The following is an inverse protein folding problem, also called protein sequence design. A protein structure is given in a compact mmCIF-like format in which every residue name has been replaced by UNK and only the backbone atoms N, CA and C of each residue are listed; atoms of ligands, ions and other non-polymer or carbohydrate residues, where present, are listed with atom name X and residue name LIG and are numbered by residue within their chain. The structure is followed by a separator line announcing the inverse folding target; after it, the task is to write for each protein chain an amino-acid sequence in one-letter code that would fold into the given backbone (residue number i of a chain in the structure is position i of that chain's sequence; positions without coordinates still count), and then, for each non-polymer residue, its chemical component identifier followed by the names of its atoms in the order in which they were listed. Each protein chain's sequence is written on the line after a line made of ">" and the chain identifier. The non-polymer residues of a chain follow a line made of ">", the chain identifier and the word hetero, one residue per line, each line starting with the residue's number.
data_IF_355607304906
#
_entry.id   IF_355607304906
#
_cell.length_a   1.000
_cell.length_b   1.000
_cell.length_c   1.000
_cell.angle_alpha   90.00
_cell.angle_beta   90.00
_cell.angle_gamma   90.00
#
_symmetry.space_group_name_H-M   'P 1'
#
loop_
_entity.id
_entity.type
_entity.pdbx_description
1 polymer ?
#
# COMPACT_ATOMS: atom_id res chain seq x y z
N UNK A 1 -53.34 -3.89 40.37
CA UNK A 1 -52.87 -3.99 39.18
C UNK A 1 -52.02 -2.30 38.75
N UNK A 2 -51.08 -1.53 39.92
CA UNK A 2 -49.13 -2.06 39.73
C UNK A 2 -49.04 -0.42 38.93
N UNK A 3 -48.43 0.78 39.67
CA UNK A 3 -47.72 1.26 39.98
C UNK A 3 -46.54 1.25 38.82
N UNK A 4 -46.12 2.50 39.22
CA UNK A 4 -45.28 3.18 40.46
C UNK A 4 -44.88 5.18 39.80
N UNK A 5 -44.82 6.13 40.39
CA UNK A 5 -44.79 7.48 40.44
C UNK A 5 -43.11 7.47 41.43
N UNK A 6 -42.78 8.88 40.69
CA UNK A 6 -41.20 8.69 41.82
C UNK A 6 -39.81 7.75 41.30
N UNK A 7 -39.13 8.72 41.14
CA UNK A 7 -38.41 10.34 41.44
C UNK A 7 -37.25 10.38 40.70
N UNK A 8 -36.35 11.33 39.83
CA UNK A 8 -35.72 12.44 41.08
C UNK A 8 -35.31 14.10 40.26
N UNK A 9 -35.88 14.99 41.02
CA UNK A 9 -35.66 16.04 40.48
C UNK A 9 -35.44 16.56 41.79
N UNK A 10 -33.94 16.92 41.74
CA UNK A 10 -33.35 17.82 42.94
C UNK A 10 -31.73 17.71 42.91
N UNK A 11 -30.83 18.30 42.98
CA UNK A 11 -30.88 19.23 43.36
C UNK A 11 -29.92 20.69 42.28
N UNK A 12 -30.69 22.02 42.01
CA UNK A 12 -29.71 22.84 41.77
C UNK A 12 -29.04 23.79 42.71
N UNK A 13 -28.06 24.51 42.88
CA UNK A 13 -27.28 25.36 43.65
C UNK A 13 -26.33 24.84 44.90
N UNK A 14 -24.99 24.46 43.76
CA UNK A 14 -23.88 25.29 45.33
C UNK A 14 -23.23 25.60 44.25
N UNK A 15 -22.09 26.71 43.83
CA UNK A 15 -20.73 27.05 44.23
C UNK A 15 -20.68 28.39 43.41
N UNK A 16 -20.97 29.18 44.51
CA UNK A 16 -20.15 30.76 44.27
C UNK A 16 -18.93 30.95 44.12
N UNK A 17 -18.31 31.64 43.28
CA UNK A 17 -17.38 32.63 42.84
C UNK A 17 -16.33 32.20 44.16
N UNK A 18 -15.13 32.27 43.74
CA UNK A 18 -13.96 32.67 44.26
C UNK A 18 -12.53 33.16 43.57
N UNK A 19 -12.83 34.51 43.06
CA UNK A 19 -11.84 35.26 42.34
C UNK A 19 -10.49 35.50 43.51
N UNK A 20 -9.46 35.88 42.82
CA UNK A 20 -8.30 35.97 43.69
C UNK A 20 -7.30 35.69 44.71
N UNK A 21 -6.08 35.43 44.77
CA UNK A 21 -4.86 36.00 43.50
C UNK A 21 -3.67 35.15 43.22
N UNK A 22 -3.28 36.13 42.25
CA UNK A 22 -2.08 35.83 41.82
C UNK A 22 -0.62 35.92 42.18
N UNK A 23 -0.07 35.56 42.67
CA UNK A 23 1.67 35.38 43.39
C UNK A 23 2.31 34.88 41.88
N UNK A 24 3.56 35.76 41.53
CA UNK A 24 4.68 35.62 40.49
C UNK A 24 5.56 34.22 40.64
N UNK A 25 5.28 33.51 39.77
CA UNK A 25 6.54 32.12 39.76
C UNK A 25 7.46 32.94 38.73
N UNK A 26 8.31 33.08 39.76
CA UNK A 26 9.89 33.39 39.06
C UNK A 26 9.93 32.81 37.82
N UNK A 27 10.78 33.56 36.76
CA UNK A 27 11.13 32.51 35.22
C UNK A 27 12.62 32.10 35.42
N UNK A 28 12.82 30.77 35.29
CA UNK A 28 13.62 29.93 35.26
C UNK A 28 14.13 30.51 33.71
N UNK A 29 15.12 30.44 33.44
CA UNK A 29 15.78 30.59 32.45
C UNK A 29 16.37 28.95 32.19
N UNK A 30 15.12 28.15 31.28
CA UNK A 30 15.53 27.08 30.68
C UNK A 30 16.37 26.98 29.61
N UNK A 31 17.43 26.70 29.33
CA UNK A 31 18.28 26.59 28.41
C UNK A 31 17.64 26.19 27.14
N UNK A 32 17.91 26.70 26.23
CA UNK A 32 17.43 26.12 24.52
C UNK A 32 18.46 24.96 23.98
N UNK A 33 17.83 23.76 24.54
CA UNK A 33 18.67 23.18 23.57
C UNK A 33 18.23 22.56 22.44
N UNK A 34 19.26 23.24 21.14
CA UNK A 34 18.61 22.79 19.72
C UNK A 34 19.27 21.44 19.68
N UNK A 35 17.90 20.67 19.36
CA UNK A 35 17.51 19.41 18.97
C UNK A 35 18.53 19.69 17.58
N UNK A 36 19.33 19.32 17.28
CA UNK A 36 20.02 18.82 15.99
C UNK A 36 19.05 18.04 14.85
N UNK A 37 18.44 18.33 13.73
CA UNK A 37 17.86 17.61 13.13
C UNK A 37 18.62 15.97 12.50
N UNK A 38 17.98 14.71 13.45
CA UNK A 38 18.48 13.65 13.50
C UNK A 38 18.49 13.06 11.97
N UNK A 39 19.85 12.99 11.47
CA UNK A 39 19.14 12.21 9.35
C UNK A 39 18.77 10.41 9.88
N UNK A 40 17.42 10.32 9.06
CA UNK A 40 17.07 9.29 9.22
C UNK A 40 18.23 8.45 8.22
N UNK A 41 18.88 7.96 8.64
CA UNK A 41 19.93 7.00 7.79
C UNK A 41 18.54 5.64 7.42
N UNK A 42 18.91 6.01 6.01
CA UNK A 42 18.14 4.90 5.28
C UNK A 42 18.69 3.34 6.03
N UNK A 43 18.10 2.52 6.12
CA UNK A 43 18.12 1.16 6.33
C UNK A 43 19.06 0.53 5.51
N UNK A 44 20.25 0.14 5.38
CA UNK A 44 20.99 -0.77 4.46
C UNK A 44 20.37 -1.54 4.00
N UNK A 45 19.60 -1.60 2.79
CA UNK A 45 19.23 -2.66 1.80
C UNK A 45 20.36 -3.90 1.96
N UNK A 46 20.51 -4.97 1.75
CA UNK A 46 21.39 -5.71 1.21
C UNK A 46 21.53 -5.25 -0.30
N UNK A 47 23.11 -5.18 -0.86
CA UNK A 47 23.34 -4.39 -1.81
C UNK A 47 22.91 -5.61 -3.09
N UNK A 48 22.09 -5.37 -4.06
CA UNK A 48 21.52 -6.56 -5.14
C UNK A 48 22.75 -6.16 -5.88
N UNK A 49 22.86 -7.02 -6.11
CA UNK A 49 24.23 -7.11 -7.40
C UNK A 49 23.88 -6.37 -8.60
N UNK A 50 24.65 -5.35 -9.00
CA UNK A 50 24.20 -4.80 -10.15
C UNK A 50 24.21 -6.29 -11.29
N UNK A 51 22.97 -6.04 -11.61
CA UNK A 51 22.79 -6.85 -12.73
C UNK A 51 23.04 -5.93 -13.97
N UNK A 52 24.29 -6.22 -14.35
CA UNK A 52 24.84 -5.67 -15.79
C UNK A 52 23.81 -6.81 -17.14
N UNK A 53 22.99 -6.22 -17.73
CA UNK A 53 22.39 -7.19 -18.50
C UNK A 53 23.89 -7.06 -20.00
N UNK A 54 24.47 -7.75 -19.79
CA UNK A 54 26.33 -8.21 -20.59
C UNK A 54 26.19 -7.37 -21.86
N UNK A 55 26.92 -7.49 -22.56
CA UNK A 55 27.00 -7.53 -24.01
C UNK A 55 25.43 -7.42 -24.81
N UNK A 56 24.39 -6.78 -25.14
CA UNK A 56 23.10 -7.08 -25.41
C UNK A 56 23.75 -7.60 -27.42
N UNK A 57 23.67 -8.50 -27.60
CA UNK A 57 23.53 -9.26 -28.77
C UNK A 57 22.83 -8.59 -29.90
N UNK A 58 21.44 -8.28 -29.30
CA UNK A 58 20.42 -7.97 -29.92
C UNK A 58 19.69 -6.48 -29.46
N UNK A 59 19.39 -5.49 -30.06
CA UNK A 59 18.37 -4.34 -29.76
C UNK A 59 17.42 -4.67 -28.94
N UNK A 60 17.18 -4.50 -27.62
CA UNK A 60 15.59 -4.18 -27.06
C UNK A 60 15.59 -3.08 -26.73
N UNK A 61 13.77 -2.98 -27.04
CA UNK A 61 13.29 -2.09 -26.04
C UNK A 61 13.07 -1.92 -24.53
N UNK A 62 12.86 -0.77 -23.76
CA UNK A 62 13.08 -1.10 -22.32
C UNK A 62 11.72 -1.81 -21.56
N UNK A 63 10.68 -1.89 -22.42
CA UNK A 63 9.93 -3.31 -22.40
C UNK A 63 10.91 -4.23 -22.41
N UNK A 64 11.53 -4.83 -23.89
CA UNK A 64 11.72 -6.26 -23.56
C UNK A 64 12.82 -6.64 -22.91
N UNK A 65 13.69 -5.64 -22.47
CA UNK A 65 14.67 -5.85 -21.29
C UNK A 65 14.15 -6.03 -19.63
N UNK A 66 13.08 -5.32 -19.64
CA UNK A 66 12.71 -5.49 -18.22
C UNK A 66 11.97 -6.77 -18.38
N UNK A 67 11.18 -7.47 -19.02
CA UNK A 67 10.61 -8.77 -19.51
C UNK A 67 11.38 -9.80 -19.80
N UNK A 68 12.92 -9.36 -20.26
CA UNK A 68 13.93 -10.38 -20.15
C UNK A 68 14.50 -10.78 -19.11
N UNK A 69 14.31 -9.85 -18.70
CA UNK A 69 15.08 -9.67 -17.19
C UNK A 69 14.01 -10.23 -16.07
N UNK A 70 12.86 -10.02 -16.36
CA UNK A 70 12.05 -10.95 -15.30
C UNK A 70 11.65 -12.20 -15.38
N UNK A 71 11.32 -12.69 -16.49
CA UNK A 71 11.64 -13.97 -17.17
C UNK A 71 12.92 -15.00 -17.10
N UNK A 72 14.14 -14.39 -16.81
CA UNK A 72 15.16 -14.78 -16.96
C UNK A 72 15.92 -15.29 -18.50
N UNK A 73 15.25 -14.73 -19.53
CA UNK A 73 15.49 -14.79 -20.78
C UNK A 73 16.84 -13.58 -21.15
N UNK A 74 17.34 -14.08 -22.53
CA UNK A 74 18.37 -13.19 -22.57
C UNK A 74 18.10 -11.86 -23.95
N UNK A 75 17.05 -12.37 -24.82
CA UNK A 75 16.13 -11.79 -25.40
C UNK A 75 14.45 -11.78 -25.84
N UNK A 76 14.30 -11.31 -25.84
CA UNK A 76 11.90 -10.68 -25.93
C UNK A 76 12.03 -10.22 -27.15
N UNK A 77 10.89 -10.92 -28.10
CA UNK A 77 10.18 -10.66 -29.16
C UNK A 77 8.79 -9.89 -29.44
N UNK A 78 8.55 -9.22 -29.65
CA UNK A 78 6.70 -8.61 -29.51
C UNK A 78 6.21 -9.64 -30.34
N UNK A 79 5.03 -9.96 -28.92
CA UNK A 79 4.05 -10.94 -29.59
C UNK A 79 4.21 -12.57 -28.59
N UNK A 80 5.87 -12.54 -28.29
CA UNK A 80 5.90 -13.71 -27.14
C UNK A 80 4.86 -14.00 -25.91
N UNK A 81 4.29 -14.96 -25.52
CA UNK A 81 3.52 -15.41 -24.63
C UNK A 81 5.33 -15.28 -23.42
N UNK A 82 5.13 -14.64 -21.96
CA UNK A 82 6.41 -15.17 -21.46
C UNK A 82 5.81 -15.69 -19.95
N UNK A 83 6.64 -16.40 -18.47
CA UNK A 83 5.97 -15.91 -17.70
C UNK A 83 7.03 -15.33 -17.61
N UNK A 84 6.55 -14.35 -16.04
CA UNK A 84 7.78 -13.28 -15.68
C UNK A 84 7.51 -13.19 -14.17
N UNK A 85 8.34 -12.98 -13.23
CA UNK A 85 8.71 -12.85 -11.89
C UNK A 85 7.88 -11.57 -11.60
N UNK A 86 6.98 -11.36 -10.81
CA UNK A 86 6.73 -10.29 -10.36
C UNK A 86 7.43 -9.59 -9.17
N UNK A 87 7.85 -7.92 -9.08
CA UNK A 87 8.44 -7.43 -8.66
C UNK A 87 7.68 -6.90 -7.42
N UNK A 88 6.54 -6.34 -7.60
CA UNK A 88 5.40 -5.64 -6.81
C UNK A 88 3.83 -6.15 -7.57
N UNK A 89 2.72 -6.83 -6.60
CA UNK A 89 1.41 -6.41 -6.98
C UNK A 89 0.71 -5.56 -5.97
N UNK A 90 0.07 -4.25 -6.62
CA UNK A 90 -0.51 -3.78 -5.76
C UNK A 90 -1.83 -4.18 -5.85
N UNK A 91 -2.69 -3.78 -4.21
CA UNK A 91 -3.96 -4.04 -5.08
C UNK A 91 -4.90 -2.97 -3.77
N UNK A 92 -6.23 -2.74 -3.47
CA UNK A 92 -6.49 -1.52 -2.82
C UNK A 92 -8.20 -2.21 -2.15
N UNK A 93 -9.47 -1.48 -1.51
CA UNK A 93 -10.00 -1.90 -0.80
C UNK A 93 -11.43 -2.08 -2.05
N UNK A 94 -10.92 -1.87 -3.70
CA UNK A 94 -12.29 -2.45 -4.13
C UNK A 94 -11.72 -3.69 -4.85
N UNK A 95 -11.02 -4.05 -5.24
CA UNK A 95 -10.37 -5.04 -6.05
C UNK A 95 -10.00 -6.20 -5.05
N UNK A 96 -9.17 -6.17 -4.08
CA UNK A 96 -8.75 -6.77 -2.94
C UNK A 96 -9.07 -7.93 -2.52
N UNK A 97 -10.83 -7.65 -2.05
CA UNK A 97 -11.09 -8.36 -1.10
C UNK A 97 -11.42 -9.82 -2.58
N UNK A 98 -11.56 -9.33 -3.87
CA UNK A 98 -12.36 -10.24 -4.81
C UNK A 98 -11.12 -11.19 -5.41
N UNK A 99 -9.43 -10.58 -5.23
CA UNK A 99 -8.23 -10.91 -5.48
C UNK A 99 -8.04 -12.25 -4.61
N UNK A 100 -8.14 -11.46 -2.90
CA UNK A 100 -8.01 -12.46 -2.03
C UNK A 100 -8.72 -13.57 -1.61
N UNK A 101 -10.30 -13.77 -1.98
CA UNK A 101 -11.45 -14.51 -1.97
C UNK A 101 -10.66 -15.64 -3.28
N UNK A 102 -10.35 -15.38 -4.57
CA UNK A 102 -9.96 -16.49 -5.23
C UNK A 102 -8.50 -16.86 -5.24
N UNK A 103 -7.51 -15.96 -4.81
CA UNK A 103 -6.51 -16.75 -3.84
C UNK A 103 -6.93 -17.70 -2.86
N UNK A 104 -7.45 -17.69 -2.04
CA UNK A 104 -7.89 -18.39 -0.89
C UNK A 104 -8.20 -19.68 -1.49
N UNK A 105 -9.40 -19.59 -2.11
CA UNK A 105 -10.57 -20.90 -3.01
C UNK A 105 -9.68 -21.32 -3.96
N UNK A 106 -8.76 -20.85 -4.60
CA UNK A 106 -7.84 -21.97 -5.57
C UNK A 106 -6.02 -22.42 -5.09
N UNK A 107 -5.77 -21.88 -4.02
CA UNK A 107 -4.71 -22.02 -3.22
C UNK A 107 -5.05 -22.62 -1.51
N UNK A 108 -5.78 -22.83 -1.58
CA UNK A 108 -6.46 -23.31 -0.26
C UNK A 108 -6.88 -22.15 0.96
N UNK A 109 -7.42 -22.14 2.21
CA UNK A 109 -7.70 -21.42 2.98
C UNK A 109 -6.48 -20.86 4.06
N UNK A 110 -5.71 -22.06 3.70
CA UNK A 110 -4.64 -21.23 4.71
C UNK A 110 -3.11 -20.97 3.88
N UNK A 111 -3.36 -20.88 3.09
CA UNK A 111 -2.19 -20.52 2.02
C UNK A 111 -1.65 -18.93 2.47
N UNK A 112 0.02 -19.34 1.77
CA UNK A 112 0.49 -17.74 2.30
C UNK A 112 0.88 -17.25 0.63
N UNK A 113 0.51 -15.59 1.03
CA UNK A 113 1.39 -15.11 -0.21
C UNK A 113 2.32 -15.19 -0.31
N UNK A 114 2.82 -15.39 -1.63
CA UNK A 114 4.16 -15.88 -1.99
C UNK A 114 5.44 -14.57 -1.72
N UNK A 115 4.87 -13.80 -1.36
CA UNK A 115 6.12 -12.82 -0.72
C UNK A 115 5.19 -11.87 -0.28
N UNK A 116 5.37 -11.58 1.43
CA UNK A 116 4.47 -10.73 2.20
C UNK A 116 5.49 -8.90 1.84
N UNK A 117 6.46 -9.34 1.70
CA UNK A 117 7.08 -7.97 1.38
C UNK A 117 6.74 -7.38 -0.39
N UNK A 118 6.52 -7.86 -0.85
CA UNK A 118 5.96 -7.93 -2.44
C UNK A 118 4.37 -7.68 -2.79
N UNK A 119 3.60 -7.94 -2.01
CA UNK A 119 2.75 -7.46 -1.52
C UNK A 119 2.18 -6.04 -1.05
N UNK A 120 1.36 -4.80 -2.23
CA UNK A 120 1.31 -3.71 -1.35
C UNK A 120 -0.39 -3.51 -1.66
N UNK A 121 -0.59 -3.13 0.01
CA UNK A 121 -2.10 -2.84 0.19
C UNK A 121 -2.65 -1.22 0.88
N UNK A 122 -3.41 -0.70 0.21
CA UNK A 122 -3.32 0.65 -0.33
C UNK A 122 -4.97 0.50 -0.48
N UNK A 123 -6.15 1.20 0.77
CA UNK A 123 -7.18 1.33 0.97
C UNK A 123 -7.32 2.96 0.21
N UNK A 124 -7.74 3.12 -0.28
CA UNK A 124 -8.07 4.54 -1.01
C UNK A 124 -9.38 5.02 -1.40
N UNK A 125 -10.02 4.47 -2.42
CA UNK A 125 -11.39 4.30 -2.92
C UNK A 125 -12.68 4.69 -2.03
N UNK A 126 -12.53 3.76 -0.87
CA UNK A 126 -13.66 3.60 -0.15
C UNK A 126 -13.42 3.94 1.49
N UNK A 127 -12.54 4.06 2.08
CA UNK A 127 -11.92 4.63 3.48
C UNK A 127 -12.84 5.48 3.65
N UNK A 128 -13.76 6.73 2.89
CA UNK A 128 -14.18 7.60 3.61
C UNK A 128 -15.79 7.98 3.07
N UNK A 129 -16.06 6.65 2.70
CA UNK A 129 -17.42 6.47 2.52
C UNK A 129 -18.40 6.48 3.40
N UNK A 130 -19.44 6.47 3.56
CA UNK A 130 -20.76 6.34 4.59
C UNK A 130 -21.30 5.08 4.10
N UNK A 131 -20.85 4.40 2.98
CA UNK A 131 -21.92 2.99 3.20
C UNK A 131 -20.85 1.78 3.46
N UNK A 132 -22.05 1.35 4.02
CA UNK A 132 -21.50 0.28 4.88
C UNK A 132 -20.93 -1.08 4.29
N UNK A 133 -21.45 -1.18 2.73
CA UNK A 133 -20.95 -2.63 2.21
C UNK A 133 -19.70 -2.53 1.56
N UNK A 134 -19.58 -0.75 1.30
CA UNK A 134 -17.68 -0.71 0.99
C UNK A 134 -17.11 -0.27 1.99
N UNK A 135 -17.69 -0.01 3.49
CA UNK A 135 -16.19 -0.36 4.41
C UNK A 135 -16.10 -1.50 4.67
N UNK A 136 -16.84 -2.65 4.57
CA UNK A 136 -16.79 -3.76 4.53
C UNK A 136 -15.81 -4.51 4.35
N UNK A 137 -15.45 -4.49 2.60
CA UNK A 137 -14.53 -4.17 2.12
C UNK A 137 -12.79 -4.07 2.79
N UNK A 138 -12.74 -2.81 3.41
CA UNK A 138 -11.70 -2.48 4.17
C UNK A 138 -11.26 -3.36 5.46
N UNK A 139 -12.42 -3.91 6.00
CA UNK A 139 -12.44 -4.61 6.59
C UNK A 139 -11.85 -5.77 6.41
N UNK A 140 -12.32 -6.36 5.30
CA UNK A 140 -11.54 -7.51 4.85
C UNK A 140 -10.28 -7.73 4.43
N UNK A 141 -9.96 -6.68 3.60
CA UNK A 141 -8.07 -5.95 3.73
C UNK A 141 -7.22 -5.82 4.79
N UNK A 142 -7.85 -5.67 6.24
CA UNK A 142 -7.24 -5.76 7.51
C UNK A 142 -7.30 -7.16 8.10
N UNK A 143 -7.88 -8.02 7.88
CA UNK A 143 -8.18 -9.32 8.36
C UNK A 143 -6.97 -10.22 6.89
N UNK A 144 -7.37 -9.91 6.35
CA UNK A 144 -6.29 -10.71 4.91
C UNK A 144 -4.87 -9.81 5.39
N UNK A 145 -4.50 -8.74 5.76
CA UNK A 145 -3.42 -8.23 6.02
C UNK A 145 -2.94 -8.44 7.04
N UNK A 146 -3.53 -8.80 8.48
CA UNK A 146 -3.36 -8.96 9.62
C UNK A 146 -3.00 -10.57 9.93
N UNK A 147 -3.67 -11.68 9.06
CA UNK A 147 -3.67 -12.70 9.09
C UNK A 147 -2.37 -13.10 7.93
N UNK A 148 -1.70 -12.77 7.11
CA UNK A 148 -0.78 -12.85 6.00
C UNK A 148 0.54 -12.03 6.60
N UNK A 149 0.35 -10.90 7.62
CA UNK A 149 1.55 -10.33 8.04
C UNK A 149 1.90 -9.58 6.97
N UNK A 150 1.52 -8.95 6.11
CA UNK A 150 1.81 -7.83 5.23
C UNK A 150 2.38 -6.69 5.57
N UNK A 151 3.64 -6.87 4.94
CA UNK A 151 4.27 -5.40 5.54
C UNK A 151 4.05 -3.90 5.00
N UNK A 152 3.64 -4.15 3.82
CA UNK A 152 2.96 -2.69 3.55
C UNK A 152 1.97 -2.83 3.41
N UNK A 153 0.81 -2.02 4.16
CA UNK A 153 -0.40 -2.19 4.79
C UNK A 153 -0.33 -0.47 5.06
N UNK A 154 -1.10 0.10 4.11
CA UNK A 154 -1.23 1.96 4.13
C UNK A 154 -2.55 2.24 4.21
N UNK A 155 -3.07 1.71 5.71
CA UNK A 155 -4.45 2.30 5.98
C UNK A 155 -4.66 3.29 7.10
N UNK A 156 -6.28 3.42 7.24
CA UNK A 156 -6.58 4.84 8.13
C UNK A 156 -7.07 4.20 9.08
N UNK A 157 -6.63 4.35 10.15
CA UNK A 157 -7.08 4.04 11.76
C UNK A 157 -8.27 4.12 12.26
N UNK A 158 -7.34 6.16 12.34
CA UNK A 158 -8.55 7.10 13.06
C UNK A 158 -9.01 7.87 11.68
N UNK A 159 -10.63 7.45 11.16
CA UNK A 159 -11.44 8.35 10.63
C UNK A 159 -11.80 9.79 11.22
N UNK A 160 -11.27 9.97 12.43
CA UNK A 160 -11.66 11.90 12.84
C UNK A 160 -10.74 12.53 12.74
N UNK A 161 -9.44 11.69 13.23
CA UNK A 161 -8.32 12.94 12.52
C UNK A 161 -7.15 12.37 11.43
N UNK A 162 -7.26 13.17 10.61
CA UNK A 162 -6.28 13.04 9.64
C UNK A 162 -5.14 12.70 9.81
N UNK A 163 -4.67 13.30 10.55
CA UNK A 163 -3.55 14.33 11.07
C UNK A 163 -2.40 12.77 12.29
N UNK A 164 -4.02 12.13 12.96
CA UNK A 164 -3.46 10.71 13.64
C UNK A 164 -3.12 10.01 12.65
N UNK A 165 -3.19 9.94 11.46
CA UNK A 165 -2.85 8.60 10.75
C UNK A 165 -1.50 8.94 9.76
N UNK A 166 -0.22 8.24 10.43
CA UNK A 166 1.14 8.10 10.00
C UNK A 166 1.35 7.19 8.68
N UNK A 167 0.79 5.93 9.02
CA UNK A 167 0.91 5.34 8.35
C UNK A 167 -0.17 5.48 6.96
N UNK A 168 -0.85 6.31 6.57
CA UNK A 168 -2.12 6.51 5.85
C UNK A 168 -0.84 7.19 4.55
N UNK A 169 -1.58 6.91 2.92
CA UNK A 169 -0.53 7.56 2.18
C UNK A 169 -1.36 8.44 1.13
N UNK A 170 -2.66 7.89 1.02
CA UNK A 170 -3.39 8.42 0.32
C UNK A 170 -3.78 7.96 -0.82
N UNK A 171 -3.87 8.56 -2.30
CA UNK A 171 -3.96 7.92 -3.59
C UNK A 171 -2.80 6.25 -3.53
N UNK A 172 -3.53 5.81 -4.12
CA UNK A 172 -2.43 4.07 -4.28
C UNK A 172 -1.26 4.37 -5.21
N UNK A 173 -1.46 5.35 -6.81
CA UNK A 173 0.01 5.49 -7.15
C UNK A 173 1.08 6.53 -6.91
N UNK A 174 0.34 7.73 -5.84
CA UNK A 174 1.11 8.31 -5.41
C UNK A 174 2.10 7.83 -3.93
N UNK A 175 1.24 7.55 -3.26
CA UNK A 175 1.76 6.09 -2.12
C UNK A 175 2.59 5.43 -2.41
N UNK A 176 2.63 4.55 -3.80
CA UNK A 176 3.25 3.92 -4.39
C UNK A 176 4.60 4.45 -4.57
N UNK A 177 4.78 5.37 -5.56
CA UNK A 177 5.75 6.60 -5.59
C UNK A 177 6.62 6.84 -4.57
N UNK A 178 5.80 7.65 -3.13
CA UNK A 178 6.01 8.18 -2.15
C UNK A 178 6.77 7.49 -1.25
N UNK A 179 6.37 5.61 -1.22
CA UNK A 179 6.97 4.81 -0.35
C UNK A 179 8.52 3.89 -1.23
N UNK A 180 8.94 4.26 -1.95
CA UNK A 180 9.61 4.01 -2.81
C UNK A 180 9.61 2.67 -3.53
N UNK A 181 8.14 2.45 -4.07
CA UNK A 181 7.93 0.84 -4.80
C UNK A 181 8.07 0.99 -6.22
N UNK A 182 7.85 2.06 -6.69
CA UNK A 182 8.33 2.79 -7.98
C UNK A 182 9.45 2.53 -8.22
N UNK A 183 10.51 1.35 -8.10
CA UNK A 183 11.69 0.90 -8.92
C UNK A 183 11.96 0.83 -10.06
N UNK A 184 13.14 1.39 -11.02
CA UNK A 184 13.72 1.32 -12.21
C UNK A 184 14.23 -0.27 -12.84
N UNK A 185 13.79 -0.64 -13.92
CA UNK A 185 13.34 -2.29 -14.07
C UNK A 185 12.59 -3.19 -13.32
N UNK A 186 11.81 -2.84 -13.15
CA UNK A 186 10.76 -3.62 -11.97
C UNK A 186 9.53 -3.82 -12.62
N UNK A 187 9.22 -5.13 -12.82
CA UNK A 187 7.51 -5.61 -13.11
C UNK A 187 6.65 -5.29 -11.42
N UNK A 188 5.36 -4.15 -12.13
CA UNK A 188 4.63 -3.94 -11.11
C UNK A 188 3.50 -4.17 -11.35
N UNK A 189 3.09 -5.18 -11.24
CA UNK A 189 1.39 -5.19 -11.52
C UNK A 189 0.20 -4.67 -10.28
N UNK A 190 -0.61 -4.50 -10.86
CA UNK A 190 -2.07 -3.65 -9.79
C UNK A 190 -3.24 -4.41 -10.10
N UNK A 191 -3.82 -4.03 -9.19
CA UNK A 191 -5.36 -4.48 -9.69
C UNK A 191 -6.66 -3.15 -9.40
N UNK A 192 -5.87 -1.93 -10.41
CA UNK A 192 -6.04 -0.83 -10.80
C UNK A 192 -6.15 -0.80 -12.23
N UNK A 193 -6.48 0.00 -13.09
CA UNK A 193 -6.40 0.35 -14.10
C UNK A 193 -5.45 1.59 -14.48
N UNK A 194 -4.88 2.34 -13.96
CA UNK A 194 -3.90 3.25 -13.94
C UNK A 194 -2.98 2.76 -13.38
N UNK A 195 -2.54 2.10 -12.99
CA UNK A 195 -1.41 1.22 -12.55
C UNK A 195 0.08 1.42 -13.46
N UNK A 196 0.16 1.66 -15.02
CA UNK A 196 0.15 2.27 -15.80
C UNK A 196 1.18 3.59 -15.32
N UNK A 197 0.69 4.29 -14.37
CA UNK A 197 1.66 5.96 -13.77
C UNK A 197 2.79 5.34 -13.36
N UNK A 198 3.44 3.86 -12.82
CA UNK A 198 4.72 3.26 -12.33
C UNK A 198 5.41 3.39 -14.25
N UNK A 199 5.00 3.46 -14.90
CA UNK A 199 5.99 3.44 -16.02
C UNK A 199 7.12 4.78 -16.12
N UNK A 200 6.21 5.85 -15.73
CA UNK A 200 7.04 7.27 -15.69
C UNK A 200 8.54 6.56 -14.75
N UNK A 201 8.87 5.99 -13.80
CA UNK A 201 9.80 4.97 -12.45
C UNK A 201 10.76 4.53 -13.81
N UNK A 202 10.86 4.03 -15.17
CA UNK A 202 10.93 2.87 -16.42
C UNK A 202 10.81 1.74 -15.82
N UNK A 203 9.28 1.37 -15.10
CA UNK A 203 8.91 -0.23 -14.49
C UNK A 203 8.44 -0.14 -15.87
N UNK A 204 7.88 -1.69 -15.84
CA UNK A 204 6.92 -2.39 -16.91
C UNK A 204 5.71 -2.28 -15.69
N UNK A 205 4.44 -1.57 -15.83
CA UNK A 205 3.79 -1.71 -14.78
C UNK A 205 2.12 -1.77 -15.95
N UNK A 206 1.36 -2.54 -15.52
CA UNK A 206 -0.03 -2.78 -15.71
C UNK A 206 -0.95 -2.83 -14.70
N UNK A 207 -2.19 -2.51 -15.22
CA UNK A 207 -3.45 -3.07 -14.45
C UNK A 207 -3.93 -4.65 -14.69
N UNK A 208 -3.89 -5.24 -14.00
CA UNK A 208 -4.84 -6.71 -14.32
C UNK A 208 -6.20 -6.74 -13.68
N UNK A 209 -6.92 -8.45 -13.80
CA UNK A 209 -7.95 -8.55 -13.06
C UNK A 209 -7.79 -9.03 -11.81
N UNK A 210 -8.69 -9.23 -11.11
CA UNK A 210 -8.58 -10.09 -9.61
C UNK A 210 -8.27 -11.59 -9.69
N UNK A 211 -8.88 -11.89 -10.94
CA UNK A 211 -8.14 -13.86 -11.15
C UNK A 211 -6.72 -13.74 -10.96
N UNK A 212 -6.19 -12.58 -11.47
CA UNK A 212 -4.75 -12.52 -12.17
C UNK A 212 -3.79 -12.02 -11.04
N UNK A 213 -4.38 -11.56 -10.28
CA UNK A 213 -3.79 -11.01 -9.07
C UNK A 213 -4.18 -12.16 -7.71
N UNK A 214 -4.80 -13.11 -7.96
CA UNK A 214 -5.15 -14.18 -7.21
C UNK A 214 -3.83 -15.26 -7.41
N UNK A 215 -3.93 -15.25 -8.39
CA UNK A 215 -2.72 -16.51 -9.23
C UNK A 215 -1.10 -15.85 -8.93
N UNK A 216 -1.41 -14.34 -8.76
CA UNK A 216 0.05 -13.95 -8.47
C UNK A 216 0.16 -13.93 -7.43
N UNK A 217 -0.82 -13.47 -6.23
CA UNK A 217 -0.97 -13.84 -4.56
C UNK A 217 0.03 -14.91 -4.50
N UNK A 218 -0.65 -16.61 -5.40
CA UNK A 218 0.12 -17.70 -4.53
C UNK A 218 0.84 -17.92 -5.29
N UNK A 219 1.96 -17.51 -6.74
CA UNK A 219 2.99 -18.13 -7.47
C UNK A 219 3.59 -16.76 -7.43
N UNK A 220 3.39 -15.69 -7.03
CA UNK A 220 4.74 -14.58 -7.68
C UNK A 220 4.77 -14.34 -9.00
N UNK A 221 4.00 -14.47 -10.02
CA UNK A 221 4.01 -15.06 -11.39
C UNK A 221 3.25 -14.53 -12.38
N UNK A 222 3.03 -13.79 -13.53
CA UNK A 222 2.41 -13.83 -14.39
C UNK A 222 2.94 -13.93 -15.67
N UNK A 223 1.50 -14.83 -16.74
CA UNK A 223 2.20 -15.09 -17.60
C UNK A 223 1.70 -13.56 -18.38
N UNK A 224 2.67 -12.83 -19.46
CA UNK A 224 2.64 -11.78 -19.94
C UNK A 224 2.46 -11.93 -21.76
N UNK A 225 1.89 -11.37 -22.80
CA UNK A 225 2.57 -11.26 -23.80
C UNK A 225 3.20 -9.87 -23.93
N UNK A 226 4.26 -9.89 -24.30
CA UNK A 226 5.14 -9.10 -24.75
C UNK A 226 4.60 -7.88 -26.00
N UNK A 227 4.45 -6.78 -25.08
CA UNK A 227 3.82 -5.68 -26.17
C UNK A 227 4.62 -5.33 -27.56
N UNK A 228 3.78 -5.10 -28.79
CA UNK A 228 4.96 -4.06 -29.38
C UNK A 228 4.84 -2.09 -28.96
N UNK A 229 5.82 -1.82 -29.22
CA UNK A 229 6.15 -0.25 -28.76
C UNK A 229 5.75 0.93 -29.14
N UNK A 230 5.71 1.64 -29.23
CA UNK A 230 5.70 3.19 -30.08
C UNK A 230 6.25 4.50 -29.69
N UNK A 231 7.13 4.71 -29.97
CA UNK A 231 8.53 5.81 -29.15
C UNK A 231 7.20 7.20 -30.27
N UNK A 232 6.54 8.16 -29.03
CA UNK A 232 6.60 9.47 -28.90
C UNK A 232 7.79 10.18 -29.20
N UNK A 233 7.61 10.64 -30.15
CA UNK A 233 8.77 12.16 -30.58
C UNK A 233 8.40 13.44 -30.51
#
# INVERSE_FOLDING_TARGET
>A
MASSVSAAAKAAAAFAHKKELAAPAQRRAGLTRRTKPCSVRAVASPARALSSTGSVKSAMTMTEKILARASERAALEPGENVWVDVDVLMTHDVCGPGAFDIFKKEFGEDARVWDREKLVVIPDHYIFTSDGRAKRNVDILRDFCAEQNIKYFYDIKDLSDFRANPDYKGVCHIALAQEGHCRPGEVLLGTDSHTCNAGAFGQFATGIGNTDAGFVLGTGKALLKVCPWFLLF
#
